data_IF_916089531027
#
_entry.id   IF_916089531027
#
_cell.length_a   1.000
_cell.length_b   1.000
_cell.length_c   1.000
_cell.angle_alpha   90.00
_cell.angle_beta   90.00
_cell.angle_gamma   90.00
#
_symmetry.space_group_name_H-M   'P 1'
#
loop_
_entity.id
_entity.type
_entity.pdbx_description
1 polymer ?
#
# COMPACT_ATOMS: atom_id res chain seq x y z
N UNK A 1 -6.89 -2.88 22.84
CA UNK A 1 -6.98 -2.35 21.59
C UNK A 1 -8.10 -2.29 20.61
N UNK A 2 -8.88 -1.34 19.75
CA UNK A 2 -9.65 -1.50 19.19
C UNK A 2 -9.50 -2.43 17.71
N UNK A 3 -10.93 -2.89 17.45
CA UNK A 3 -10.66 -3.86 16.21
C UNK A 3 -9.97 -3.03 14.82
N UNK A 4 -9.92 -1.42 14.73
CA UNK A 4 -9.34 -0.64 14.29
C UNK A 4 -7.66 -0.47 14.01
N UNK A 5 -7.39 -0.94 15.66
CA UNK A 5 -5.80 -0.97 15.36
C UNK A 5 -5.02 -2.42 14.87
N UNK A 6 -6.15 -3.45 15.81
CA UNK A 6 -5.64 -4.60 15.56
C UNK A 6 -5.62 -4.91 13.92
N UNK A 7 -6.62 -4.65 13.36
CA UNK A 7 -6.57 -4.99 11.91
C UNK A 7 -5.51 -4.20 11.32
N UNK A 8 -4.91 -3.24 11.55
CA UNK A 8 -4.02 -2.41 11.13
C UNK A 8 -2.72 -2.95 11.45
N UNK A 9 -2.29 -3.42 12.32
CA UNK A 9 -1.54 -3.80 13.03
C UNK A 9 -0.96 -5.30 12.09
N UNK A 10 -2.29 -6.25 12.21
CA UNK A 10 -1.92 -7.26 11.49
C UNK A 10 -1.78 -6.98 10.32
N UNK A 11 -2.27 -6.46 9.30
CA UNK A 11 -1.70 -5.88 7.93
C UNK A 11 -0.34 -5.00 7.41
N UNK A 12 0.02 -4.31 8.68
CA UNK A 12 1.40 -4.47 8.36
C UNK A 12 2.48 -5.22 8.95
N UNK A 13 1.86 -5.97 9.74
CA UNK A 13 2.83 -7.16 10.30
C UNK A 13 2.85 -8.40 9.03
N UNK A 14 1.54 -8.70 8.33
CA UNK A 14 1.78 -9.52 7.11
C UNK A 14 2.48 -8.63 5.87
N UNK A 15 2.07 -7.23 5.71
CA UNK A 15 3.11 -7.20 4.72
C UNK A 15 4.68 -7.06 4.84
N UNK A 16 5.01 -6.89 6.53
CA UNK A 16 6.70 -7.01 6.47
C UNK A 16 6.99 -8.53 6.43
N UNK A 17 6.49 -9.71 6.69
CA UNK A 17 6.32 -10.66 6.72
C UNK A 17 6.13 -11.66 5.22
N UNK A 18 5.86 -10.84 4.47
CA UNK A 18 5.63 -11.48 2.87
C UNK A 18 4.49 -12.31 3.00
N UNK A 19 3.21 -12.74 3.92
CA UNK A 19 2.51 -13.09 4.17
C UNK A 19 1.16 -12.80 3.53
N UNK A 20 1.05 -13.31 2.05
CA UNK A 20 -0.14 -12.64 1.38
C UNK A 20 -1.24 -13.25 1.16
N UNK A 21 -1.19 -14.19 2.30
CA UNK A 21 -2.78 -14.87 2.66
C UNK A 21 -3.37 -13.95 3.99
N UNK A 22 -2.17 -13.77 5.16
CA UNK A 22 -2.96 -13.00 6.18
C UNK A 22 -3.41 -11.57 5.45
N UNK A 23 -2.73 -11.22 4.99
CA UNK A 23 -3.26 -9.67 3.78
C UNK A 23 -4.52 -10.18 3.07
N UNK A 24 -4.57 -11.29 2.05
CA UNK A 24 -5.73 -11.36 1.30
C UNK A 24 -7.29 -11.47 2.70
N UNK A 25 -7.02 -12.26 3.88
CA UNK A 25 -7.78 -12.13 4.48
C UNK A 25 -8.14 -10.67 5.43
N UNK A 26 -7.54 -9.86 5.79
CA UNK A 26 -7.79 -8.64 6.21
C UNK A 26 -8.45 -7.48 5.11
N UNK A 27 -8.37 -7.59 3.73
CA UNK A 27 -9.09 -6.83 2.79
C UNK A 27 -10.19 -7.32 2.12
N UNK A 28 -11.21 -6.40 1.81
CA UNK A 28 -12.38 -6.61 1.30
C UNK A 28 -12.37 -6.99 -0.04
N UNK A 29 -13.46 -7.85 -0.67
CA UNK A 29 -13.68 -8.42 -2.04
C UNK A 29 -13.41 -6.89 -2.95
N UNK A 30 -14.17 -6.23 -2.54
CA UNK A 30 -14.48 -4.74 -3.04
C UNK A 30 -13.31 -3.72 -2.90
N UNK A 31 -12.06 -3.82 -2.44
CA UNK A 31 -10.98 -2.99 -1.71
C UNK A 31 -10.38 -2.08 -2.81
N UNK A 32 -10.09 -1.68 -2.45
CA UNK A 32 -9.65 -0.22 -3.22
C UNK A 32 -8.26 0.25 -2.96
N UNK A 33 -7.06 0.20 -3.50
CA UNK A 33 -5.82 1.14 -3.53
C UNK A 33 -5.96 2.79 -4.21
N UNK A 34 -5.89 3.70 -3.53
CA UNK A 34 -5.58 5.08 -3.91
C UNK A 34 -3.95 5.50 -3.57
N UNK A 35 -3.96 5.45 -5.26
CA UNK A 35 -2.82 6.49 -5.36
C UNK A 35 -2.71 8.22 -5.55
N UNK A 36 -2.56 8.68 -4.98
CA UNK A 36 -2.94 10.26 -5.12
C UNK A 36 -2.02 11.07 -6.03
N UNK A 37 -2.03 10.58 -7.17
CA UNK A 37 -1.16 11.28 -8.04
C UNK A 37 -1.32 10.80 -9.54
N UNK A 38 -1.33 11.92 -10.08
CA UNK A 38 -1.71 12.16 -11.62
C UNK A 38 -1.12 11.31 -12.51
N UNK A 39 0.25 10.42 -12.47
CA UNK A 39 0.84 9.78 -13.29
C UNK A 39 2.07 8.89 -12.59
N UNK A 40 2.84 8.49 -13.05
CA UNK A 40 3.74 7.64 -12.28
C UNK A 40 3.27 6.00 -12.59
N UNK A 41 4.24 5.18 -12.41
CA UNK A 41 3.94 3.39 -12.26
C UNK A 41 3.12 2.92 -11.57
N UNK A 42 2.87 3.53 -10.43
CA UNK A 42 1.73 3.20 -9.50
C UNK A 42 1.37 4.28 -9.29
N UNK A 43 -0.11 4.95 -9.64
CA UNK A 43 -0.73 6.08 -9.29
C UNK A 43 -2.11 6.25 -9.73
N UNK A 44 -3.17 6.88 -8.74
CA UNK A 44 -4.51 6.60 -9.64
C UNK A 44 -5.37 5.32 -8.32
N UNK A 45 -6.29 4.61 -9.16
CA UNK A 45 -7.59 4.33 -8.32
C UNK A 45 -7.57 2.78 -9.15
N UNK A 46 -7.01 1.50 -8.31
CA UNK A 46 -6.82 0.28 -8.14
C UNK A 46 -8.02 -0.64 -8.13
N UNK A 47 -9.26 -0.88 -7.98
CA UNK A 47 -10.25 -1.49 -7.68
C UNK A 47 -10.10 -3.01 -7.59
N UNK A 48 -10.22 -3.57 -6.35
CA UNK A 48 -10.93 -4.77 -6.10
C UNK A 48 -9.57 -5.82 -5.74
N UNK A 49 -9.88 -6.39 -4.68
CA UNK A 49 -8.60 -7.37 -3.87
C UNK A 49 -7.88 -8.09 -4.70
N UNK A 50 -8.53 -9.06 -5.79
CA UNK A 50 -7.67 -9.04 -6.90
C UNK A 50 -6.25 -8.50 -7.78
N UNK A 51 -7.35 -7.26 -7.81
CA UNK A 51 -6.03 -6.29 -8.52
C UNK A 51 -5.04 -5.94 -7.97
N UNK A 52 -4.97 -5.83 -6.17
CA UNK A 52 -4.51 -5.68 -5.89
C UNK A 52 -3.15 -6.97 -5.17
N UNK A 53 -3.81 -8.12 -5.09
CA UNK A 53 -3.22 -8.88 -4.77
C UNK A 53 -2.29 -9.63 -6.03
N UNK A 54 -2.61 -9.45 -7.43
CA UNK A 54 -2.07 -10.30 -8.24
C UNK A 54 -1.67 -9.52 -9.33
N UNK A 55 -1.51 -7.57 -9.44
CA UNK A 55 -1.53 -7.23 -10.07
C UNK A 55 -0.30 -5.51 -9.45
N UNK A 56 -0.96 -5.04 -8.05
CA UNK A 56 -0.13 -4.07 -7.17
C UNK A 56 0.96 -5.12 -6.72
N UNK A 57 0.92 -5.84 -5.39
CA UNK A 57 2.01 -6.21 -4.86
C UNK A 57 2.75 -7.32 -5.90
N UNK A 58 2.73 -8.03 -6.60
CA UNK A 58 3.90 -8.46 -7.21
C UNK A 58 4.42 -7.50 -7.99
N UNK A 59 4.03 -6.25 -8.79
CA UNK A 59 4.46 -4.86 -9.74
C UNK A 59 5.44 -4.95 -8.48
N UNK A 60 5.16 -4.51 -6.74
CA UNK A 60 6.43 -3.64 -6.43
C UNK A 60 7.43 -4.86 -5.84
N UNK A 61 7.09 -5.86 -5.42
CA UNK A 61 7.95 -6.90 -4.98
C UNK A 61 8.81 -7.42 -6.08
N UNK A 62 8.63 -7.49 -6.77
CA UNK A 62 9.29 -7.66 -8.20
C UNK A 62 10.70 -7.32 -8.69
N UNK A 63 10.42 -5.98 -7.93
CA UNK A 63 11.50 -4.53 -7.63
C UNK A 63 12.57 -4.81 -6.38
N UNK A 64 12.56 -5.54 -5.86
CA UNK A 64 12.86 -6.20 -5.18
C UNK A 64 13.92 -7.89 -4.87
N UNK A 65 14.46 -7.62 -3.28
CA UNK A 65 15.12 -8.77 -3.38
C UNK A 65 14.59 -9.04 -1.54
N UNK A 66 13.66 -10.35 -1.43
CA UNK A 66 12.37 -10.70 -0.41
C UNK A 66 14.04 -10.62 1.00
N UNK A 67 15.52 -11.13 0.54
CA UNK A 67 16.28 -10.75 1.57
C UNK A 67 17.01 -10.18 1.77
N UNK A 68 16.58 -8.88 1.40
CA UNK A 68 17.42 -7.41 1.14
C UNK A 68 16.54 -6.65 1.87
N UNK A 69 15.15 -7.08 1.47
CA UNK A 69 14.04 -6.03 1.79
C UNK A 69 13.08 -6.04 2.60
N UNK A 70 12.71 -5.43 3.72
CA UNK A 70 11.10 -5.63 4.42
C UNK A 70 10.46 -4.63 4.60
N UNK A 71 9.20 -5.01 3.59
CA UNK A 71 8.24 -3.64 3.50
C UNK A 71 7.28 -3.40 4.88
N UNK A 72 7.21 -2.01 4.93
CA UNK A 72 6.18 -1.91 6.41
C UNK A 72 7.31 -2.23 7.47
N UNK A 73 8.46 -2.65 7.98
CA UNK A 73 9.16 -3.28 8.80
C UNK A 73 8.95 -2.46 10.72
N UNK A 74 8.74 -1.19 10.56
CA UNK A 74 8.32 0.07 11.16
C UNK A 74 7.23 0.83 11.29
N UNK A 75 5.91 0.67 11.81
CA UNK A 75 5.19 1.66 11.59
C UNK A 75 4.27 2.26 12.80
N UNK A 76 3.38 3.22 12.52
CA UNK A 76 2.63 4.21 13.68
C UNK A 76 1.68 4.18 13.27
N UNK A 77 0.49 3.94 14.46
CA UNK A 77 -0.78 4.45 14.08
C UNK A 77 -0.59 6.02 14.53
N UNK A 78 -1.12 6.92 13.88
CA UNK A 78 -0.88 8.03 14.41
C UNK A 78 -2.21 8.22 14.85
N UNK A 79 -3.72 8.37 14.53
CA UNK A 79 -5.19 8.19 14.87
C UNK A 79 -6.17 7.67 14.11
N UNK A 80 -7.21 7.14 14.96
CA UNK A 80 -8.37 6.46 14.61
C UNK A 80 -9.07 7.35 14.75
N UNK A 81 -10.16 7.50 13.83
CA UNK A 81 -11.34 8.75 14.05
C UNK A 81 -12.68 7.71 13.07
N UNK A 82 -13.86 7.10 13.66
CA UNK A 82 -14.91 6.77 13.42
C UNK A 82 -13.93 5.50 12.82
N UNK A 83 -13.92 4.77 11.49
CA UNK A 83 -13.90 3.70 10.73
C UNK A 83 -12.23 3.98 10.10
N UNK A 84 -11.73 4.89 9.95
CA UNK A 84 -10.07 5.25 9.35
C UNK A 84 -9.28 5.61 10.16
N UNK A 85 -7.90 4.66 9.92
CA UNK A 85 -7.07 4.77 10.84
C UNK A 85 -5.70 5.93 9.88
N UNK A 86 -5.36 6.63 10.59
CA UNK A 86 -4.06 7.31 9.85
C UNK A 86 -2.72 6.68 10.45
N UNK A 87 -2.00 6.28 9.87
CA UNK A 87 -0.85 5.69 9.82
C UNK A 87 -0.14 6.03 8.85
N UNK A 88 1.37 5.70 9.27
CA UNK A 88 2.64 5.78 8.73
C UNK A 88 3.38 4.73 8.81
N UNK A 89 4.48 3.92 7.74
CA UNK A 89 5.12 3.32 7.58
C UNK A 89 6.59 2.63 7.06
N UNK A 90 7.42 2.26 6.99
CA UNK A 90 8.71 2.93 7.03
C UNK A 90 9.34 1.47 5.98
N UNK A 91 9.58 1.02 4.82
CA UNK A 91 10.54 0.03 4.65
C UNK A 91 12.19 0.12 5.24
N UNK A 92 12.48 -1.45 5.27
CA UNK A 92 14.48 -1.15 5.16
C UNK A 92 14.61 -1.92 4.51
N UNK A 93 15.71 -1.62 3.43
CA UNK A 93 16.20 -2.68 2.89
C UNK A 93 16.60 -1.80 0.95
N UNK A 94 17.18 -2.53 0.47
CA UNK A 94 17.60 -1.88 -0.19
C UNK A 94 17.27 -2.74 -2.07
N UNK A 95 16.61 -1.91 -2.89
CA UNK A 95 16.31 -2.80 -4.26
C UNK A 95 16.36 -3.55 -4.81
N UNK A 96 16.81 -3.95 -6.10
CA UNK A 96 17.33 -4.81 -6.93
C UNK A 96 18.39 -3.76 -7.62
N UNK A 97 17.28 -2.35 -7.90
CA UNK A 97 18.63 -1.52 -8.43
C UNK A 97 19.90 -1.39 -7.19
N UNK A 98 20.10 -1.98 -6.71
CA UNK A 98 21.14 -1.78 -5.52
C UNK A 98 21.23 -0.60 -4.60
N UNK A 99 20.11 0.61 -5.06
CA UNK A 99 19.96 1.44 -3.86
C UNK A 99 19.10 1.38 -2.92
N UNK A 100 19.24 2.04 -1.96
CA UNK A 100 18.65 2.19 -0.74
C UNK A 100 16.66 2.21 -0.84
N UNK A 101 16.01 2.04 -0.28
CA UNK A 101 14.69 1.98 -0.64
C UNK A 101 13.94 2.23 0.63
N UNK A 102 14.48 2.71 1.83
CA UNK A 102 13.92 2.90 3.03
C UNK A 102 12.80 4.10 2.73
N UNK A 103 11.36 3.64 2.24
CA UNK A 103 10.49 4.63 1.82
C UNK A 103 9.66 4.43 3.13
N UNK A 104 8.91 5.81 3.18
CA UNK A 104 8.29 6.21 4.10
C UNK A 104 6.78 6.38 3.46
N UNK A 105 5.76 5.78 4.01
CA UNK A 105 4.36 6.05 3.47
C UNK A 105 3.47 6.19 4.27
N UNK A 106 2.82 6.90 3.72
CA UNK A 106 1.59 7.96 4.78
C UNK A 106 0.44 7.34 4.56
N UNK A 107 -0.70 6.43 5.16
CA UNK A 107 -1.59 5.63 5.21
C UNK A 107 -2.83 6.18 5.37
N UNK A 108 -4.02 6.52 4.94
CA UNK A 108 -5.56 6.40 5.52
C UNK A 108 -6.22 5.09 5.13
N UNK A 109 -6.91 4.22 6.23
CA UNK A 109 -7.33 3.09 6.15
C UNK A 109 -8.60 3.13 6.87
N UNK A 110 -9.06 2.86 5.61
CA UNK A 110 -11.01 2.80 5.65
C UNK A 110 -10.83 1.02 6.36
N UNK A 111 -11.79 1.26 7.71
CA UNK A 111 -12.06 -0.43 8.01
C UNK A 111 -13.71 -0.38 8.34
N UNK A 112 -14.01 -1.29 7.38
CA UNK A 112 -15.46 -1.73 7.62
C UNK A 112 -16.08 -3.68 7.99
N UNK A 113 -17.06 -3.84 9.20
CA UNK A 113 -16.72 -5.14 9.82
C UNK A 113 -15.37 -6.18 9.70
N UNK A 114 -14.32 -4.99 10.26
CA UNK A 114 -12.79 -5.98 10.22
C UNK A 114 -12.08 -6.48 9.31
N UNK A 115 -12.46 -5.64 8.45
CA UNK A 115 -12.21 -5.51 6.88
C UNK A 115 -11.66 -4.22 6.22
N UNK A 116 -10.38 -3.85 5.64
CA UNK A 116 -9.93 -2.74 4.94
C UNK A 116 -10.57 -2.89 3.55
N UNK A 117 -11.45 -2.12 3.71
CA UNK A 117 -12.20 -1.37 2.22
C UNK A 117 -11.07 -0.99 1.16
N UNK A 118 -10.66 0.13 1.98
CA UNK A 118 -9.81 1.29 1.22
C UNK A 118 -8.45 1.39 1.71
N UNK A 119 -7.72 1.49 0.80
CA UNK A 119 -6.32 1.92 1.38
C UNK A 119 -5.75 3.23 0.55
N UNK A 120 -5.23 4.53 0.96
CA UNK A 120 -4.65 5.65 0.26
C UNK A 120 -3.48 5.80 0.38
N UNK A 121 -2.68 5.61 -0.10
CA UNK A 121 -1.07 5.40 0.27
C UNK A 121 -0.57 6.29 -0.58
N UNK A 122 0.06 7.43 0.16
CA UNK A 122 1.01 8.21 -0.54
C UNK A 122 2.72 7.89 0.17
N UNK A 123 3.46 8.42 -0.99
CA UNK A 123 4.77 8.16 -0.80
C UNK A 123 6.10 9.13 -1.35
N UNK A 124 7.20 9.08 -0.86
CA UNK A 124 8.17 9.37 -2.31
C UNK A 124 8.47 9.10 -3.31
N UNK A 125 7.71 9.62 -4.35
CA UNK A 125 8.08 9.34 -5.72
C UNK A 125 9.31 9.96 -6.16
N UNK A 126 10.05 10.74 -5.74
CA UNK A 126 11.38 10.59 -5.86
C UNK A 126 11.76 9.50 -5.88
N UNK A 127 12.24 9.16 -4.57
CA UNK A 127 12.78 8.05 -4.00
C UNK A 127 12.42 6.42 -4.76
N UNK A 128 11.11 6.48 -5.26
CA UNK A 128 10.58 5.61 -6.20
C UNK A 128 11.10 5.19 -7.40
N UNK A 129 11.02 6.74 -8.17
CA UNK A 129 11.62 6.95 -9.29
C UNK A 129 13.06 6.51 -9.73
N UNK A 130 13.90 6.94 -8.34
CA UNK A 130 15.30 6.45 -8.48
C UNK A 130 15.68 5.20 -7.95
N UNK A 131 15.15 4.67 -7.22
CA UNK A 131 15.70 3.32 -6.24
C UNK A 131 14.58 2.11 -6.54
N UNK A 132 13.12 2.12 -7.64
CA UNK A 132 12.24 1.30 -7.19
C UNK A 132 12.11 0.59 -8.82
N UNK A 133 11.76 2.18 -9.18
CA UNK A 133 11.27 1.46 -10.32
C UNK A 133 12.26 1.78 -11.79
N UNK A 134 12.70 0.54 -12.66
CA UNK A 134 13.53 0.32 -13.68
C UNK A 134 13.71 0.48 -15.22
N UNK A 135 14.23 0.59 -15.87
CA UNK A 135 13.42 1.01 -17.26
C UNK A 135 12.66 -0.21 -17.87
N UNK A 136 12.92 -1.42 -17.49
CA UNK A 136 11.95 -2.51 -17.83
C UNK A 136 10.75 -2.78 -17.10
N UNK A 137 10.71 -2.12 -15.51
CA UNK A 137 9.22 -1.86 -14.54
C UNK A 137 7.92 -1.54 -15.60
N UNK A 138 6.75 -2.51 -15.29
CA UNK A 138 5.44 -2.45 -16.22
C UNK A 138 5.11 -1.67 -15.39
N UNK A 139 4.34 -0.50 -16.56
CA UNK A 139 3.81 0.56 -16.27
C UNK A 139 2.42 -0.12 -15.65
N UNK A 140 1.82 -0.23 -14.59
CA UNK A 140 0.36 -0.54 -13.87
C UNK A 140 -0.45 0.33 -14.30
N UNK A 141 -1.05 0.53 -15.35
CA UNK A 141 -2.34 2.16 -15.14
C UNK A 141 -3.35 1.26 -13.95
N UNK A 142 -3.63 2.44 -13.83
CA UNK A 142 -5.17 2.66 -12.96
C UNK A 142 -6.73 2.16 -13.57
N UNK A 143 -7.77 1.96 -12.74
CA UNK A 143 -8.73 1.52 -13.42
C UNK A 143 -9.81 3.00 -13.03
N UNK A 144 -8.94 3.85 -12.65
CA UNK A 144 -9.34 5.45 -12.32
C UNK A 144 -8.13 5.97 -12.30
N UNK A 145 -7.96 7.37 -13.43
CA UNK A 145 -6.77 8.05 -12.24
C UNK A 145 -7.41 8.62 -11.87
N UNK A 146 -6.13 9.54 -11.01
CA UNK A 146 -6.77 10.24 -9.37
C UNK A 146 -7.04 11.42 -9.76
N UNK A 147 -8.38 11.57 -8.84
CA UNK A 147 -9.12 12.73 -8.71
C UNK A 147 -9.64 12.74 -7.41
N UNK A 148 -10.45 14.33 -6.73
CA UNK A 148 -10.52 14.22 -5.41
C UNK A 148 -12.00 13.94 -5.67
N UNK A 149 -12.86 14.41 -6.73
CA UNK A 149 -13.91 13.83 -7.27
C UNK A 149 -14.58 12.67 -7.07
N UNK A 150 -13.87 11.57 -7.41
CA UNK A 150 -13.97 10.12 -7.86
C UNK A 150 -13.54 9.58 -6.14
N UNK A 151 -13.52 10.40 -4.94
CA UNK A 151 -13.32 9.81 -3.52
C UNK A 151 -14.43 10.48 -2.76
N UNK A 152 -15.23 9.32 -2.32
CA UNK A 152 -16.31 9.47 -1.47
C UNK A 152 -15.94 8.89 0.04
N UNK A 153 -16.00 9.85 0.53
CA UNK A 153 -15.63 9.25 2.47
C UNK A 153 -16.82 9.01 2.95
N UNK A 154 -18.28 9.39 2.73
CA UNK A 154 -19.75 9.03 3.33
C UNK A 154 -20.01 7.76 3.05
N UNK A 155 -19.25 6.70 2.17
CA UNK A 155 -19.71 5.84 1.95
C UNK A 155 -19.41 4.41 2.81
#
# INVERSE_FOLDING_TARGET
MSVYQKVTEDFYNGIAAGDIEVVEALIDDDFELIVPMSSGVLSGIYKGKKRFLEGVIPLVFSCVDPEQMIFCKNFKIISTFDNMVIAMAQNDGIALSGKPYNQTYFHIMTIVSGKITRLIESFDSALANDALWMENTEDLRPDIPFSLDEMDFNS
#
